data_IF_412581017838
#
_entry.id   IF_412581017838
#
_cell.length_a   1.000
_cell.length_b   1.000
_cell.length_c   1.000
_cell.angle_alpha   90.00
_cell.angle_beta   90.00
_cell.angle_gamma   90.00
#
_symmetry.space_group_name_H-M   'P 1'
#
loop_
_entity.id
_entity.type
_entity.pdbx_description
1 polymer ?
#
# COMPACT_ATOMS: atom_id res chain seq x y z
N UNK A 1 44.87 10.10 -3.37
CA UNK A 1 43.51 9.64 -3.85
C UNK A 1 43.61 10.05 -4.88
N UNK A 2 42.81 9.66 -6.07
CA UNK A 2 42.55 9.83 -7.42
C UNK A 2 41.27 11.30 -7.29
N UNK A 3 42.54 12.17 -8.31
CA UNK A 3 41.27 13.33 -8.49
C UNK A 3 40.30 13.13 -9.43
N UNK A 4 39.90 13.94 -9.34
CA UNK A 4 38.70 14.00 -10.30
C UNK A 4 38.87 13.97 -12.30
N UNK A 5 40.15 15.21 -12.11
CA UNK A 5 40.89 15.45 -12.99
C UNK A 5 41.91 14.21 -13.79
N UNK A 6 42.00 12.93 -12.85
CA UNK A 6 42.83 12.23 -13.35
C UNK A 6 41.59 10.48 -13.79
N UNK A 7 40.65 11.18 -13.99
CA UNK A 7 39.65 10.28 -14.48
C UNK A 7 39.83 10.30 -16.35
N UNK A 8 39.33 9.67 -17.08
CA UNK A 8 38.79 9.57 -18.27
C UNK A 8 37.83 10.33 -18.67
N UNK A 9 37.80 11.52 -20.29
CA UNK A 9 36.95 12.44 -20.05
C UNK A 9 35.15 11.93 -20.15
N UNK A 10 35.17 10.58 -20.57
CA UNK A 10 34.13 9.56 -20.49
C UNK A 10 33.48 9.61 -19.11
N UNK A 11 34.33 9.28 -18.25
CA UNK A 11 34.13 8.65 -16.90
C UNK A 11 33.91 10.15 -16.24
N UNK A 12 34.71 11.50 -16.46
CA UNK A 12 34.19 12.49 -16.05
C UNK A 12 32.56 13.12 -16.22
N UNK A 13 32.34 12.77 -17.88
CA UNK A 13 30.71 13.36 -18.21
C UNK A 13 29.94 12.39 -17.79
N UNK A 14 30.25 11.41 -17.18
CA UNK A 14 29.12 10.55 -16.10
C UNK A 14 28.54 10.66 -14.69
N UNK A 15 30.07 11.09 -14.30
CA UNK A 15 30.10 11.41 -12.90
C UNK A 15 28.99 12.68 -12.70
N UNK A 16 29.16 13.33 -13.64
CA UNK A 16 28.84 14.72 -13.91
C UNK A 16 27.09 14.15 -13.93
N UNK A 17 26.95 13.57 -14.79
CA UNK A 17 25.72 13.51 -15.14
C UNK A 17 24.86 12.96 -14.01
N UNK A 18 25.30 11.93 -13.66
CA UNK A 18 25.16 11.56 -12.05
C UNK A 18 24.79 12.30 -10.74
N UNK A 19 25.84 13.50 -10.82
CA UNK A 19 25.69 14.48 -9.98
C UNK A 19 24.66 15.25 -10.32
N UNK A 20 24.29 15.55 -11.40
CA UNK A 20 23.31 16.47 -11.69
C UNK A 20 21.67 16.26 -11.35
N UNK A 21 21.98 14.30 -11.58
CA UNK A 21 20.58 13.95 -11.59
C UNK A 21 20.13 13.57 -9.95
N UNK A 22 21.18 13.34 -9.11
CA UNK A 22 21.27 13.20 -8.02
C UNK A 22 20.81 14.27 -6.62
N UNK A 23 21.44 15.34 -7.25
CA UNK A 23 21.02 16.53 -6.62
C UNK A 23 19.50 17.12 -6.75
N UNK A 24 18.53 16.46 -7.78
CA UNK A 24 17.00 16.64 -8.24
C UNK A 24 16.65 15.29 -7.25
N UNK A 25 16.91 14.07 -7.76
CA UNK A 25 16.32 12.97 -7.11
C UNK A 25 17.45 12.07 -6.82
N UNK A 26 17.61 11.28 -5.57
CA UNK A 26 18.73 10.51 -5.23
C UNK A 26 18.18 8.69 -5.73
N UNK A 27 17.03 8.59 -6.19
CA UNK A 27 16.46 7.42 -6.68
C UNK A 27 16.43 7.09 -7.99
N UNK A 28 16.24 8.56 -8.55
CA UNK A 28 16.38 7.95 -9.67
C UNK A 28 17.73 7.75 -10.29
N UNK A 29 18.86 8.33 -9.74
CA UNK A 29 20.48 8.98 -9.89
C UNK A 29 20.70 7.43 -9.47
N UNK A 30 20.36 6.36 -9.06
CA UNK A 30 20.75 4.91 -8.04
C UNK A 30 19.88 3.80 -9.50
N UNK A 31 18.89 4.38 -10.17
CA UNK A 31 18.02 3.44 -11.02
C UNK A 31 18.80 3.65 -12.57
N UNK A 32 19.52 4.82 -12.57
CA UNK A 32 20.11 5.09 -13.76
C UNK A 32 21.19 4.28 -14.37
N UNK A 33 21.16 4.49 -15.54
CA UNK A 33 22.36 3.50 -16.14
C UNK A 33 23.74 3.44 -16.08
N UNK A 34 24.05 5.08 -15.88
CA UNK A 34 25.35 5.38 -15.61
C UNK A 34 25.47 4.91 -14.45
N UNK A 35 25.13 4.66 -13.30
CA UNK A 35 25.07 4.52 -11.94
C UNK A 35 25.62 3.03 -12.10
N UNK A 36 24.96 1.93 -13.03
CA UNK A 36 25.68 0.63 -13.05
C UNK A 36 27.08 0.50 -14.20
N UNK A 37 27.35 1.57 -15.36
CA UNK A 37 28.42 1.61 -15.75
C UNK A 37 29.48 2.00 -14.99
N UNK A 38 29.47 3.03 -13.85
CA UNK A 38 30.40 3.77 -12.94
C UNK A 38 30.90 2.37 -11.94
N UNK A 39 30.04 1.32 -11.60
CA UNK A 39 30.34 0.27 -10.60
C UNK A 39 31.32 -0.93 -11.74
N UNK A 40 31.36 -0.89 -12.57
CA UNK A 40 31.99 -1.95 -13.71
C UNK A 40 33.36 -1.25 -13.47
N UNK A 41 33.21 0.37 -13.89
CA UNK A 41 34.98 1.00 -13.55
C UNK A 41 35.75 -0.02 -12.49
N UNK A 42 36.83 -0.14 -13.07
CA UNK A 42 38.56 -0.63 -12.72
C UNK A 42 38.75 0.70 -11.86
N UNK A 43 38.66 1.85 -12.10
CA UNK A 43 38.98 3.12 -11.46
C UNK A 43 38.76 4.19 -10.38
N UNK A 44 37.03 3.84 -10.43
CA UNK A 44 36.46 4.40 -9.53
C UNK A 44 35.26 3.67 -9.01
N UNK A 45 34.94 3.87 -7.68
CA UNK A 45 33.95 3.23 -7.08
C UNK A 45 32.41 3.62 -7.50
N UNK A 46 32.60 4.48 -7.92
CA UNK A 46 30.89 4.96 -8.70
C UNK A 46 30.08 4.49 -7.58
N UNK A 47 30.40 5.13 -6.60
CA UNK A 47 29.04 4.84 -5.45
C UNK A 47 28.52 5.99 -5.29
N UNK A 48 27.24 6.33 -4.92
CA UNK A 48 26.49 7.70 -4.63
C UNK A 48 26.27 7.70 -3.34
N UNK A 49 27.53 8.73 -2.67
CA UNK A 49 27.77 9.41 -1.44
C UNK A 49 26.14 9.92 -0.74
N UNK A 50 26.06 9.80 0.69
CA UNK A 50 24.94 10.57 0.86
C UNK A 50 25.20 12.30 0.43
N UNK A 51 26.01 12.82 0.31
CA UNK A 51 26.39 14.13 -0.33
C UNK A 51 25.63 14.63 -1.66
N UNK A 52 25.18 13.22 -2.23
CA UNK A 52 24.93 13.13 -3.73
C UNK A 52 25.95 13.64 -4.33
N UNK A 53 27.41 13.17 -3.98
CA UNK A 53 28.61 13.31 -5.30
C UNK A 53 29.10 11.68 -4.79
N UNK A 54 29.24 11.15 -6.15
CA UNK A 54 30.11 10.06 -6.43
C UNK A 54 31.35 9.69 -5.72
N UNK A 55 31.15 8.21 -5.36
CA UNK A 55 32.68 8.17 -4.90
C UNK A 55 34.03 7.91 -5.78
N UNK A 56 35.06 8.75 -6.13
CA UNK A 56 36.05 8.42 -7.12
C UNK A 56 37.44 7.78 -6.33
N UNK A 57 37.24 6.93 -5.03
CA UNK A 57 38.16 6.50 -4.97
C UNK A 57 37.73 5.05 -5.14
N UNK A 58 39.21 4.53 -5.60
CA UNK A 58 39.58 3.00 -6.66
C UNK A 58 38.95 2.41 -5.91
N UNK A 59 38.04 0.95 -6.78
CA UNK A 59 37.81 -0.14 -6.30
C UNK A 59 38.54 -0.94 -5.20
N UNK A 60 37.82 -1.34 -4.38
CA UNK A 60 38.98 -2.55 -3.64
C UNK A 60 38.65 -3.88 -4.33
N UNK A 61 40.66 -4.56 -4.59
CA UNK A 61 40.82 -5.48 -5.09
C UNK A 61 40.64 -6.76 -3.76
N UNK A 62 40.03 -7.83 -3.61
CA UNK A 62 40.26 -8.89 -2.73
C UNK A 62 41.53 -9.58 -3.15
N UNK A 63 41.97 -10.33 -2.18
CA UNK A 63 43.29 -11.34 -1.95
C UNK A 63 43.46 -12.01 -3.02
N UNK A 64 41.88 -12.76 -3.52
CA UNK A 64 41.64 -13.39 -5.01
C UNK A 64 41.94 -12.78 -6.20
N UNK A 65 42.41 -11.27 -6.14
CA UNK A 65 42.30 -10.64 -7.45
C UNK A 65 40.70 -10.34 -8.15
N UNK A 66 39.60 -10.28 -7.29
CA UNK A 66 38.09 -10.26 -7.35
C UNK A 66 37.74 -8.89 -6.68
N UNK A 67 36.58 -7.77 -7.29
CA UNK A 67 36.28 -7.02 -6.44
C UNK A 67 34.85 -6.94 -7.22
N UNK A 68 33.87 -6.49 -6.31
CA UNK A 68 32.87 -5.60 -6.57
C UNK A 68 32.51 -4.63 -7.14
N UNK A 69 33.85 -3.95 -7.43
CA UNK A 69 33.19 -2.08 -7.96
C UNK A 69 33.22 -1.27 -7.14
N UNK A 70 33.49 -1.73 -6.17
CA UNK A 70 33.57 -0.41 -4.61
C UNK A 70 34.47 -0.79 -3.72
N UNK A 71 35.19 0.55 -3.45
CA UNK A 71 35.78 0.96 -2.45
C UNK A 71 35.63 0.45 -1.14
N UNK A 72 36.79 0.46 -0.34
CA UNK A 72 36.81 -0.01 1.40
C UNK A 72 35.33 0.44 1.92
N UNK A 73 35.52 2.20 1.92
CA UNK A 73 34.00 2.66 2.57
C UNK A 73 32.69 2.02 2.18
N UNK A 74 32.69 1.89 0.87
CA UNK A 74 31.24 1.25 0.44
C UNK A 74 31.25 -0.24 0.03
N UNK A 75 31.64 -0.77 1.25
CA UNK A 75 31.33 -2.14 1.03
C UNK A 75 32.50 -2.70 0.05
N UNK A 76 33.49 -2.33 -0.32
CA UNK A 76 34.47 -3.09 -1.25
C UNK A 76 35.15 -4.14 -0.46
N UNK A 77 35.02 -4.65 1.04
CA UNK A 77 35.69 -5.60 1.66
C UNK A 77 34.49 -6.57 1.52
N UNK A 78 32.91 -6.08 1.69
CA UNK A 78 31.86 -7.10 1.90
C UNK A 78 32.21 -8.62 0.26
N UNK A 79 32.32 -9.14 1.27
CA UNK A 79 32.32 -10.68 0.80
C UNK A 79 30.86 -11.67 0.26
N UNK A 80 29.54 -10.81 0.89
CA UNK A 80 28.21 -11.27 1.31
C UNK A 80 28.24 -12.59 2.04
N UNK A 81 26.91 -13.29 2.30
CA UNK A 81 27.21 -14.78 3.20
C UNK A 81 27.59 -15.56 1.97
N UNK A 82 28.58 -16.29 3.05
CA UNK A 82 29.35 -17.66 2.05
C UNK A 82 28.72 -18.79 2.25
N UNK A 83 27.94 -18.87 3.80
CA UNK A 83 27.79 -19.87 4.17
C UNK A 83 26.03 -20.10 4.16
N UNK A 84 25.98 -21.79 3.94
CA UNK A 84 24.33 -21.97 3.76
C UNK A 84 23.20 -21.54 4.82
N UNK A 85 24.00 -21.21 5.77
CA UNK A 85 23.00 -20.22 7.16
C UNK A 85 23.12 -19.21 7.28
N UNK A 86 23.93 -18.40 6.56
CA UNK A 86 24.27 -17.06 6.05
C UNK A 86 23.21 -16.28 4.96
N UNK A 87 23.22 -17.32 4.42
CA UNK A 87 22.50 -17.54 2.99
C UNK A 87 20.75 -17.50 3.42
N UNK A 88 20.28 -17.97 4.03
CA UNK A 88 19.30 -18.16 4.48
C UNK A 88 18.99 -17.50 5.79
N UNK A 89 19.70 -16.82 6.54
CA UNK A 89 19.29 -15.58 6.87
C UNK A 89 19.76 -14.30 6.40
N UNK A 90 20.20 -14.33 5.12
CA UNK A 90 20.32 -12.81 4.66
C UNK A 90 18.69 -12.87 3.46
N UNK A 91 17.96 -14.25 3.28
CA UNK A 91 17.25 -14.76 2.80
C UNK A 91 15.58 -14.35 3.86
N UNK A 92 16.00 -15.00 5.26
CA UNK A 92 14.58 -14.61 5.67
C UNK A 92 14.93 -12.78 6.44
N UNK A 93 15.60 -11.90 6.21
CA UNK A 93 15.73 -10.66 5.99
C UNK A 93 15.24 -9.99 4.86
N UNK A 94 15.61 -10.57 4.05
CA UNK A 94 14.90 -9.71 2.44
C UNK A 94 13.22 -10.60 2.41
N UNK A 95 12.67 -11.87 3.20
CA UNK A 95 11.29 -12.06 3.41
C UNK A 95 10.20 -11.51 4.53
N UNK A 96 11.61 -10.59 5.78
CA UNK A 96 10.36 -9.69 6.23
C UNK A 96 10.37 -8.33 5.99
N UNK A 97 10.66 -8.10 4.33
CA UNK A 97 9.67 -6.68 3.85
C UNK A 97 9.04 -8.08 2.59
N UNK A 98 7.75 -8.37 3.56
CA UNK A 98 6.67 -8.91 2.34
C UNK A 98 6.53 -7.65 1.34
N UNK A 99 6.87 -7.91 -0.29
CA UNK A 99 7.28 -7.09 -1.09
C UNK A 99 5.74 -6.52 -1.32
N UNK A 100 5.48 -5.10 -0.78
CA UNK A 100 4.43 -4.19 -0.73
C UNK A 100 4.07 -4.50 -2.06
N UNK A 101 4.93 -4.55 -3.46
CA UNK A 101 4.65 -5.24 -4.91
C UNK A 101 4.11 -6.70 -5.18
N UNK A 102 4.05 -6.98 -4.24
CA UNK A 102 2.82 -8.44 -4.48
C UNK A 102 1.81 -8.49 -5.28
N UNK A 103 1.11 -7.53 -5.61
CA UNK A 103 0.29 -6.61 -6.13
C UNK A 103 0.01 -6.94 -7.69
N UNK A 104 1.73 -7.23 -8.26
CA UNK A 104 1.91 -6.58 -9.77
C UNK A 104 3.25 -7.64 -10.11
N UNK A 105 3.12 -9.19 -9.65
CA UNK A 105 3.70 -10.58 -10.19
C UNK A 105 2.56 -11.04 -10.95
N UNK A 106 3.28 -11.95 -11.94
CA UNK A 106 2.29 -12.31 -13.21
C UNK A 106 1.21 -13.52 -11.96
N UNK A 107 2.32 -13.76 -10.73
CA UNK A 107 1.26 -14.93 -10.47
C UNK A 107 1.34 -14.68 -9.32
N UNK A 108 0.05 -13.86 -8.96
CA UNK A 108 0.16 -12.84 -7.29
C UNK A 108 -1.54 -14.00 -6.94
N UNK A 109 -1.98 -14.49 -7.35
CA UNK A 109 -2.76 -15.58 -6.67
C UNK A 109 -2.28 -16.98 -6.43
N UNK A 110 -0.89 -16.76 -6.31
CA UNK A 110 -0.65 -18.32 -6.18
C UNK A 110 0.53 -18.02 -4.68
N UNK A 111 0.55 -16.38 -4.57
CA UNK A 111 1.19 -15.61 -3.41
C UNK A 111 -0.10 -15.45 -2.32
N UNK A 112 -1.13 -15.58 -2.41
CA UNK A 112 -2.04 -15.60 -1.50
C UNK A 112 -2.30 -16.33 -0.51
N UNK A 113 -2.33 -15.83 0.77
CA UNK A 113 -2.01 -17.09 1.92
C UNK A 113 -3.92 -17.61 2.02
N UNK A 114 -4.03 -18.36 2.40
CA UNK A 114 -5.68 -19.39 2.89
C UNK A 114 -6.42 -17.99 3.65
N UNK A 115 -5.63 -17.79 4.57
CA UNK A 115 -6.22 -16.48 5.73
C UNK A 115 -6.99 -15.00 4.41
N UNK A 116 -5.73 -14.65 3.43
CA UNK A 116 -5.97 -13.93 2.96
C UNK A 116 -7.33 -13.80 1.71
N UNK A 117 -7.44 -15.22 1.20
CA UNK A 117 -8.52 -15.79 0.58
C UNK A 117 -9.80 -15.66 1.01
N UNK A 118 -9.83 -15.83 2.61
CA UNK A 118 -11.06 -15.93 3.20
C UNK A 118 -11.14 -14.84 3.53
N UNK A 119 -10.11 -13.74 3.69
CA UNK A 119 -10.63 -12.07 4.08
C UNK A 119 -11.09 -11.73 3.15
N UNK A 120 -10.69 -11.69 1.70
CA UNK A 120 -11.03 -11.06 0.58
C UNK A 120 -12.51 -11.93 0.05
N UNK A 121 -13.21 -13.15 0.24
CA UNK A 121 -14.35 -13.50 0.38
C UNK A 121 -15.36 -12.99 1.56
N UNK A 122 -14.84 -12.97 2.52
CA UNK A 122 -15.85 -12.24 3.49
C UNK A 122 -15.87 -10.72 3.04
N UNK A 123 -15.22 -9.81 2.73
CA UNK A 123 -15.25 -8.64 2.71
C UNK A 123 -16.22 -8.59 1.11
N UNK A 124 -15.95 -9.19 0.45
CA UNK A 124 -17.03 -9.32 -1.00
C UNK A 124 -18.60 -9.78 -1.12
N UNK A 125 -18.78 -11.05 0.26
CA UNK A 125 -19.56 -11.18 0.41
C UNK A 125 -20.50 -10.25 1.35
N UNK A 126 -20.19 -10.13 2.64
CA UNK A 126 -20.10 -8.70 3.03
C UNK A 126 -21.07 -7.21 2.34
N UNK A 127 -19.57 -6.56 1.69
CA UNK A 127 -20.37 -5.78 0.35
C UNK A 127 -21.84 -6.00 -0.41
N UNK A 128 -21.68 -7.90 -0.91
CA UNK A 128 -22.72 -8.10 -1.74
C UNK A 128 -23.90 -8.32 -1.29
N UNK A 129 -24.29 -8.26 0.31
CA UNK A 129 -25.08 -8.59 1.25
C UNK A 129 -25.61 -7.40 1.65
N UNK A 130 -24.92 -6.48 1.64
CA UNK A 130 -25.32 -5.00 2.44
C UNK A 130 -25.99 -4.15 1.07
N UNK A 131 -25.48 -4.08 -0.06
CA UNK A 131 -25.33 -3.45 -1.20
C UNK A 131 -25.65 -4.00 -2.76
N UNK A 132 -26.26 -3.46 -3.07
CA UNK A 132 -26.22 -3.64 -4.88
C UNK A 132 -25.30 -2.74 -5.85
N UNK A 133 -24.49 -4.07 -6.44
CA UNK A 133 -23.35 -4.07 -6.82
C UNK A 133 -24.25 -4.38 -7.99
N UNK A 134 -24.23 -3.85 -9.06
CA UNK A 134 -25.43 -4.28 -10.18
C UNK A 134 -24.50 -3.65 -11.94
N UNK A 135 -23.78 -2.52 -11.49
CA UNK A 135 -22.86 -2.31 -12.91
C UNK A 135 -21.48 -2.87 -13.07
N UNK A 136 -21.08 -3.09 -14.31
CA UNK A 136 -19.49 -3.50 -14.10
C UNK A 136 -18.58 -2.63 -13.69
N UNK A 137 -18.21 -1.06 -13.49
CA UNK A 137 -17.86 0.10 -12.67
C UNK A 137 -18.02 -0.67 -11.50
N UNK A 138 -19.21 -0.68 -10.77
CA UNK A 138 -19.13 -0.85 -9.14
C UNK A 138 -18.52 -2.54 -9.51
N UNK A 139 -18.73 -3.58 -9.91
CA UNK A 139 -18.40 -4.81 -9.73
C UNK A 139 -15.96 -4.39 -9.74
N UNK A 140 -15.83 -3.37 -10.72
CA UNK A 140 -14.51 -2.96 -10.42
C UNK A 140 -13.94 -2.39 -9.21
N UNK A 141 -14.84 -1.41 -8.82
CA UNK A 141 -14.50 -0.56 -7.82
C UNK A 141 -14.92 -2.00 -6.44
N UNK A 142 -15.77 -2.31 -6.19
CA UNK A 142 -15.13 -3.52 -5.10
C UNK A 142 -13.99 -4.36 -5.68
N UNK A 143 -13.77 -4.84 -6.47
CA UNK A 143 -12.48 -5.66 -6.51
C UNK A 143 -11.38 -4.73 -6.59
N UNK A 144 -11.25 -3.16 -6.98
CA UNK A 144 -10.53 -2.34 -6.31
C UNK A 144 -10.43 -2.21 -4.62
N UNK A 145 -11.22 -2.28 -4.32
CA UNK A 145 -11.53 -1.87 -2.62
C UNK A 145 -10.82 -3.55 -2.10
N UNK A 146 -11.29 -4.95 -2.78
CA UNK A 146 -10.67 -5.70 -1.84
C UNK A 146 -9.16 -5.78 -2.02
N UNK A 147 -8.61 -5.31 -3.10
CA UNK A 147 -7.38 -5.40 -3.84
C UNK A 147 -6.78 -4.07 -2.24
N UNK A 148 -7.17 -2.96 -2.14
CA UNK A 148 -6.42 -2.36 -1.08
C UNK A 148 -6.70 -2.65 -0.16
N UNK A 149 -7.91 -3.20 0.57
CA UNK A 149 -7.96 -3.83 1.85
C UNK A 149 -7.03 -4.79 1.84
N UNK A 150 -6.90 -5.70 0.87
CA UNK A 150 -5.60 -6.94 1.12
C UNK A 150 -4.33 -5.85 1.63
N UNK A 151 -4.15 -4.91 0.79
CA UNK A 151 -2.63 -4.53 1.00
C UNK A 151 -2.64 -3.72 2.42
N UNK A 152 -3.87 -3.48 3.03
CA UNK A 152 -3.75 -3.01 4.63
C UNK A 152 -3.50 -4.01 5.38
N UNK A 153 -4.29 -5.20 5.26
CA UNK A 153 -4.09 -6.42 6.02
C UNK A 153 -2.52 -6.81 6.20
N UNK A 154 -1.99 -7.24 4.86
CA UNK A 154 -0.73 -7.16 4.46
C UNK A 154 0.67 -6.15 5.58
N UNK A 155 0.08 -4.65 5.22
CA UNK A 155 0.81 -4.08 6.06
C UNK A 155 0.45 -4.17 7.34
N UNK A 156 -0.65 -4.29 7.98
CA UNK A 156 -0.33 -4.27 9.59
C UNK A 156 -0.61 -5.81 10.31
N UNK A 157 -0.74 -6.96 9.61
CA UNK A 157 -0.14 -8.43 9.85
C UNK A 157 1.45 -7.79 9.49
N UNK A 158 2.67 -7.21 8.89
CA UNK A 158 3.91 -7.10 9.07
C UNK A 158 4.47 -6.00 9.77
N UNK A 159 3.24 -4.92 10.26
CA UNK A 159 4.29 -3.60 11.12
C UNK A 159 2.88 -2.99 11.73
N UNK A 160 2.41 -4.36 12.69
CA UNK A 160 1.48 -3.59 13.52
C UNK A 160 1.43 -2.33 14.65
N UNK A 161 2.74 -2.29 14.95
CA UNK A 161 3.44 -1.92 16.08
C UNK A 161 3.31 -0.26 15.60
N UNK A 162 3.84 0.08 14.37
CA UNK A 162 3.94 1.32 13.61
C UNK A 162 2.57 2.01 12.74
N UNK A 163 1.76 2.95 13.24
CA UNK A 163 0.71 3.74 12.64
C UNK A 163 1.32 4.55 11.37
N UNK A 164 1.70 3.52 10.42
CA UNK A 164 1.94 4.06 9.26
C UNK A 164 1.13 5.39 8.70
N UNK A 165 1.69 6.52 8.26
CA UNK A 165 0.47 7.70 7.61
C UNK A 165 -0.66 7.02 5.98
N UNK A 166 0.24 5.82 5.84
CA UNK A 166 -0.74 5.28 4.55
C UNK A 166 -1.63 4.03 4.74
N UNK A 167 -1.73 3.93 6.46
CA UNK A 167 -3.20 3.10 6.89
C UNK A 167 -4.39 4.49 7.07
N UNK A 168 -3.98 5.64 7.21
CA UNK A 168 -5.25 6.16 7.11
C UNK A 168 -5.73 6.72 5.92
N UNK A 169 -4.93 6.87 4.81
CA UNK A 169 -4.84 7.01 3.31
C UNK A 169 -5.43 6.06 3.07
N UNK A 170 -5.81 5.20 3.20
CA UNK A 170 -6.37 3.80 2.98
C UNK A 170 -7.74 3.88 3.12
N UNK A 171 -8.04 3.90 4.19
CA UNK A 171 -9.33 4.05 5.13
C UNK A 171 -9.97 5.79 4.11
N UNK A 172 -9.41 6.74 4.21
CA UNK A 172 -9.69 8.00 3.40
C UNK A 172 -10.46 7.89 1.84
N UNK A 173 -9.73 6.83 0.71
CA UNK A 173 -9.80 6.35 -0.18
C UNK A 173 -11.06 5.28 -0.20
N UNK A 174 -11.22 4.63 0.83
CA UNK A 174 -12.22 3.96 1.31
C UNK A 174 -13.46 4.61 1.10
N UNK A 175 -13.46 5.19 2.42
CA UNK A 175 -14.96 6.13 2.87
C UNK A 175 -15.24 7.06 1.57
N UNK A 176 -14.50 7.54 0.53
CA UNK A 176 -14.42 8.25 -0.53
C UNK A 176 -15.09 7.58 -1.99
N UNK A 177 -14.38 6.36 -2.17
CA UNK A 177 -15.17 5.28 -2.89
C UNK A 177 -16.48 4.92 -2.44
N UNK A 178 -16.89 4.60 -1.72
CA UNK A 178 -18.05 4.49 -0.85
C UNK A 178 -19.60 5.55 -1.54
N UNK A 179 -18.80 6.56 -0.44
CA UNK A 179 -20.12 8.41 -1.09
C UNK A 179 -19.94 8.29 -2.27
N UNK A 180 -18.75 8.52 -3.21
CA UNK A 180 -18.75 8.68 -4.43
C UNK A 180 -19.78 8.39 -5.31
N UNK A 181 -19.60 6.36 -5.61
CA UNK A 181 -20.36 5.25 -5.91
C UNK A 181 -21.77 5.22 -5.55
N UNK A 182 -21.84 5.78 -4.56
CA UNK A 182 -23.80 6.05 -4.33
C UNK A 182 -23.96 4.68 -3.89
N UNK A 183 -23.42 3.53 -3.69
CA UNK A 183 -24.21 2.49 -3.48
C UNK A 183 -25.30 3.07 -2.65
N UNK A 184 -26.42 2.51 -3.11
CA UNK A 184 -27.46 1.96 -2.33
C UNK A 184 -27.28 0.92 -1.41
N UNK A 185 -27.68 0.69 -0.06
CA UNK A 185 -27.73 0.01 0.94
C UNK A 185 -28.95 -1.07 0.31
N UNK A 186 -28.96 -1.88 0.11
CA UNK A 186 -30.02 -2.78 -0.01
C UNK A 186 -30.99 -2.60 0.87
N UNK A 187 -31.73 -2.04 1.07
CA UNK A 187 -33.14 -1.86 1.85
C UNK A 187 -33.64 -2.93 2.68
N UNK A 188 -32.66 -3.21 3.75
CA UNK A 188 -33.16 -4.34 4.62
C UNK A 188 -34.81 -3.71 4.72
N UNK A 189 -35.45 -4.73 4.50
CA UNK A 189 -36.66 -5.20 5.15
C UNK A 189 -37.32 -4.25 6.52
N UNK A 190 -37.44 -3.35 6.20
CA UNK A 190 -37.69 -2.40 7.15
C UNK A 190 -39.40 -2.47 7.72
N UNK A 191 -39.49 -4.20 8.56
CA UNK A 191 -40.18 -4.58 9.32
C UNK A 191 -40.68 -3.58 10.31
N UNK A 192 -41.56 -2.20 10.52
CA UNK A 192 -41.96 -1.39 11.20
C UNK A 192 -41.25 -0.27 11.33
N UNK A 193 -41.30 0.35 10.16
CA UNK A 193 -41.61 2.14 10.03
C UNK A 193 -43.02 1.95 9.35
N UNK A 194 -43.44 2.95 11.05
CA UNK A 194 -44.99 3.29 10.84
C UNK A 194 -45.23 3.50 9.90
N UNK A 195 -46.56 3.27 9.03
CA UNK A 195 -46.66 3.32 7.91
C UNK A 195 -47.19 4.87 7.77
N UNK A 196 -47.03 5.77 6.77
CA UNK A 196 -47.30 7.02 6.37
C UNK A 196 -48.46 7.28 6.62
N UNK A 197 -49.56 6.38 6.03
CA UNK A 197 -50.93 6.63 6.47
C UNK A 197 -50.91 6.47 7.71
N UNK A 198 -50.62 5.07 8.56
CA UNK A 198 -50.90 5.12 9.98
C UNK A 198 -50.81 6.43 10.98
N UNK A 199 -49.62 7.68 10.85
CA UNK A 199 -49.25 8.78 10.97
C UNK A 199 -49.87 9.78 10.96
N UNK A 200 -50.69 9.67 9.19
CA UNK A 200 -51.67 10.45 8.77
C UNK A 200 -53.38 10.38 9.59
N UNK A 201 -53.50 9.20 9.66
CA UNK A 201 -54.59 8.73 10.84
C UNK A 201 -54.60 9.12 11.80
N UNK A 202 -53.15 8.89 12.44
CA UNK A 202 -52.78 9.81 13.83
C UNK A 202 -53.60 11.03 14.21
N UNK A 203 -52.54 11.99 12.79
CA UNK A 203 -52.88 13.27 13.14
C UNK A 203 -54.68 13.80 12.89
N UNK A 204 -54.82 13.16 11.66
CA UNK A 204 -56.38 14.02 11.40
C UNK A 204 -57.05 12.92 12.62
N UNK A 205 -57.05 12.16 13.90
CA UNK A 205 -57.56 11.94 14.83
C UNK A 205 -57.53 12.87 16.15
N UNK A 206 -56.26 13.56 16.09
CA UNK A 206 -56.00 14.68 17.16
C UNK A 206 -56.24 15.88 16.52
N UNK A 207 -56.37 16.32 14.94
CA UNK A 207 -56.93 17.36 14.90
C UNK A 207 -58.75 17.12 14.65
N UNK A 208 -59.65 16.33 14.93
CA UNK A 208 -61.15 16.43 15.18
C UNK A 208 -61.45 16.95 16.61
N UNK A 209 -61.75 17.94 16.65
CA UNK A 209 -62.49 18.81 17.29
C UNK A 209 -62.71 18.04 18.73
N UNK A 210 -62.23 17.80 20.08
CA UNK A 210 -63.10 17.47 21.41
C UNK A 210 -63.84 17.50 20.91
N UNK A 211 -65.34 16.61 21.10
CA UNK A 211 -67.03 16.99 21.74
C UNK A 211 -66.59 16.77 23.14
N UNK A 212 -67.29 17.82 24.03
CA UNK A 212 -67.48 17.87 25.17
C UNK A 212 -67.83 16.67 25.87
N UNK A 213 -67.41 15.88 26.34
CA UNK A 213 -68.24 14.98 27.26
C UNK A 213 -66.82 13.97 27.86
N UNK A 214 -67.48 14.48 29.07
CA UNK A 214 -66.94 14.11 30.44
C UNK A 214 -67.27 12.74 30.40
N UNK A 215 -66.02 12.04 30.09
CA UNK A 215 -66.04 10.60 30.49
C UNK A 215 -64.48 10.08 30.53
N UNK A 216 -63.91 9.33 31.31
CA UNK A 216 -62.50 8.87 31.62
C UNK A 216 -62.90 7.63 29.98
N UNK A 217 -61.39 7.64 29.62
CA UNK A 217 -61.12 6.48 28.36
C UNK A 217 -60.62 5.70 28.94
N UNK A 218 -61.25 4.13 28.49
CA UNK A 218 -61.76 3.10 29.40
C UNK A 218 -60.45 2.23 28.20
N UNK A 219 -58.93 2.29 28.46
CA UNK A 219 -57.69 1.45 28.20
C UNK A 219 -58.75 -0.15 27.98
N UNK A 220 -58.74 -1.05 26.74
CA UNK A 220 -59.26 -1.96 26.82
C UNK A 220 -57.37 -2.45 26.37
N UNK A 221 -56.86 -3.42 27.49
CA UNK A 221 -55.49 -4.43 27.35
C UNK A 221 -55.86 -5.07 25.91
N UNK A 222 -55.36 -5.03 25.18
CA UNK A 222 -55.25 -6.13 24.03
C UNK A 222 -54.79 -7.75 24.45
N UNK A 223 -55.30 -9.03 24.51
CA UNK A 223 -54.31 -9.91 24.61
C UNK A 223 -53.44 -10.06 23.67
#
# INVERSE_FOLDING_TARGET
MPSFKDLSTELQAKVRTLEAIAEKDKDEARAHEYYRELKKSKEICGALSNSGKICINKPHYKENGTTNGRCIWHGGKSTGAKTKEGKKKALDNLRGKSPVHGLYTKDFLSTLTDDEIAFMHWLEEGVKTHYEVSTPLEETALQMLIMEALRHFRMVNTRFEKESKHTSEFLTKFLRIIETQGWKRKEEDKTKGVSTEVMLKLINELDKPRKSSNEPPKIKRIK
#
